data_IF_559655452293
#
_entry.id   IF_559655452293
#
_cell.length_a   1.000
_cell.length_b   1.000
_cell.length_c   1.000
_cell.angle_alpha   90.00
_cell.angle_beta   90.00
_cell.angle_gamma   90.00
#
_symmetry.space_group_name_H-M   'P 1'
#
loop_
_entity.id
_entity.type
_entity.pdbx_description
1 polymer ?
#
# COMPACT_ATOMS: atom_id res chain seq x y z
N UNK A 1 17.45 -20.72 -19.47
CA UNK A 1 18.41 -20.04 -18.56
C UNK A 1 17.09 -19.22 -17.73
N UNK A 2 15.96 -19.47 -17.13
CA UNK A 2 16.58 -19.72 -15.81
C UNK A 2 16.18 -18.48 -14.66
N UNK A 3 14.72 -18.04 -14.63
CA UNK A 3 14.58 -16.47 -14.13
C UNK A 3 14.45 -17.46 -12.56
N UNK A 4 14.97 -16.33 -12.07
CA UNK A 4 14.89 -16.81 -10.15
C UNK A 4 13.63 -16.43 -9.76
N UNK A 5 13.09 -17.29 -9.21
CA UNK A 5 11.88 -16.78 -8.45
C UNK A 5 12.46 -16.66 -7.09
N UNK A 6 12.46 -15.11 -6.72
CA UNK A 6 12.72 -14.78 -5.00
C UNK A 6 11.86 -15.40 -4.16
N UNK A 7 12.51 -15.85 -3.28
CA UNK A 7 11.56 -16.66 -2.03
C UNK A 7 10.98 -15.64 -1.25
N UNK A 8 9.80 -16.01 -0.11
CA UNK A 8 9.31 -15.10 0.83
C UNK A 8 9.93 -14.82 1.93
N UNK A 9 11.29 -15.42 1.71
CA UNK A 9 12.38 -14.70 2.79
C UNK A 9 13.43 -13.83 2.41
N UNK A 10 13.80 -13.64 1.20
CA UNK A 10 14.24 -12.67 0.34
C UNK A 10 14.26 -11.67 0.54
N UNK A 11 13.07 -11.55 0.93
CA UNK A 11 12.20 -9.72 0.60
C UNK A 11 12.40 -9.29 2.05
N UNK A 12 11.97 -9.99 3.11
CA UNK A 12 12.53 -9.66 5.10
C UNK A 12 14.04 -9.83 5.73
N UNK A 13 14.95 -10.13 4.72
CA UNK A 13 16.16 -9.88 5.36
C UNK A 13 17.26 -8.49 5.45
N UNK A 14 16.40 -7.73 5.01
CA UNK A 14 16.72 -6.26 4.94
C UNK A 14 15.94 -4.92 5.60
N UNK A 15 15.54 -5.83 7.41
CA UNK A 15 14.77 -5.00 8.09
C UNK A 15 14.83 -5.63 9.62
N UNK A 16 16.13 -5.86 10.03
CA UNK A 16 16.23 -5.66 11.75
C UNK A 16 15.80 -4.70 12.53
N UNK A 17 14.57 -4.43 12.66
CA UNK A 17 14.13 -3.35 13.74
C UNK A 17 14.56 -4.10 14.82
N UNK A 18 14.53 -3.35 16.02
CA UNK A 18 15.08 -3.66 17.30
C UNK A 18 14.59 -2.54 18.31
N UNK A 19 13.21 -2.79 19.10
CA UNK A 19 12.04 -1.92 19.71
C UNK A 19 12.45 -0.66 19.77
N UNK A 20 11.30 -0.10 19.83
CA UNK A 20 10.63 1.51 20.23
C UNK A 20 9.25 0.91 19.32
N UNK A 21 8.62 1.45 21.17
CA UNK A 21 7.21 1.39 21.78
C UNK A 21 6.14 2.97 20.10
N UNK A 22 5.47 2.93 19.62
CA UNK A 22 4.78 4.08 19.33
C UNK A 22 3.33 3.89 19.88
N UNK A 23 3.08 4.62 20.40
CA UNK A 23 1.75 4.71 21.32
C UNK A 23 1.42 6.53 20.94
N UNK A 24 0.50 6.46 20.45
CA UNK A 24 -0.27 7.84 20.74
C UNK A 24 0.28 9.33 18.94
N UNK A 25 -0.88 9.51 18.75
CA UNK A 25 -1.04 10.92 17.89
C UNK A 25 -0.32 11.89 17.74
N UNK A 26 0.64 12.01 16.36
CA UNK A 26 0.49 13.03 15.91
C UNK A 26 1.57 13.20 15.15
N UNK A 27 1.53 13.07 13.41
CA UNK A 27 2.92 13.37 12.67
C UNK A 27 2.81 14.49 12.48
N UNK A 28 3.39 15.48 12.89
CA UNK A 28 3.38 16.98 12.98
C UNK A 28 4.89 17.20 11.53
N UNK A 29 4.18 17.38 10.60
CA UNK A 29 5.19 18.19 9.39
C UNK A 29 5.64 19.38 9.60
N UNK A 30 6.85 19.11 10.64
CA UNK A 30 7.78 20.14 10.30
C UNK A 30 8.53 20.21 9.20
N UNK A 31 8.30 21.65 8.61
CA UNK A 31 8.82 22.08 7.36
C UNK A 31 10.00 22.60 8.30
N UNK A 32 11.44 22.28 7.96
CA UNK A 32 12.42 23.12 8.78
C UNK A 32 13.53 22.10 7.77
N UNK A 33 15.20 22.71 6.78
CA UNK A 33 16.17 22.27 6.20
C UNK A 33 16.80 21.16 6.91
N UNK A 34 17.34 20.00 6.18
CA UNK A 34 18.76 19.32 6.49
C UNK A 34 18.93 18.99 7.61
N UNK A 35 18.36 17.95 7.67
CA UNK A 35 19.43 16.80 8.80
C UNK A 35 19.34 15.17 7.93
N UNK A 36 20.09 14.47 7.97
CA UNK A 36 20.63 13.27 7.50
C UNK A 36 20.43 12.14 9.00
N UNK A 37 19.22 12.48 8.98
CA UNK A 37 18.33 11.60 10.44
C UNK A 37 17.62 10.97 9.30
N UNK A 38 17.61 9.87 9.68
CA UNK A 38 16.65 8.51 9.44
C UNK A 38 15.39 8.64 9.14
N UNK A 39 14.79 9.02 7.94
CA UNK A 39 13.23 9.18 7.57
C UNK A 39 12.45 8.33 8.36
N UNK A 40 11.68 8.97 9.14
CA UNK A 40 10.22 7.84 9.35
C UNK A 40 9.95 8.39 8.04
N UNK A 41 9.65 7.08 7.41
CA UNK A 41 9.01 7.06 5.49
C UNK A 41 7.38 7.15 6.12
N UNK A 42 6.89 8.51 5.95
CA UNK A 42 5.12 8.72 6.10
C UNK A 42 4.90 7.72 4.73
N UNK A 43 3.47 7.21 5.28
CA UNK A 43 3.31 6.14 4.65
C UNK A 43 2.83 6.76 2.98
N UNK A 44 2.29 8.11 2.73
CA UNK A 44 2.90 9.35 1.72
C UNK A 44 3.91 9.21 0.77
N UNK A 45 4.75 8.99 1.34
CA UNK A 45 6.24 9.47 0.70
C UNK A 45 6.23 7.65 0.10
N UNK A 46 6.16 6.68 0.72
CA UNK A 46 6.15 5.15 0.67
C UNK A 46 4.85 4.85 -0.96
N UNK A 47 3.62 5.48 -0.60
CA UNK A 47 3.00 5.17 -1.57
C UNK A 47 3.49 5.99 -3.54
N UNK A 48 3.86 7.33 -2.42
CA UNK A 48 4.92 7.85 -3.96
C UNK A 48 5.85 7.02 -4.52
N UNK A 49 6.60 6.50 -4.05
CA UNK A 49 7.59 5.32 -4.53
C UNK A 49 7.22 4.56 -4.95
N UNK A 50 5.76 4.13 -4.53
CA UNK A 50 4.41 2.60 -5.84
C UNK A 50 4.18 3.27 -6.66
N UNK A 51 4.35 4.64 -7.42
CA UNK A 51 3.77 5.47 -8.42
C UNK A 51 2.36 5.57 -7.96
N UNK A 52 2.31 6.17 -6.78
CA UNK A 52 0.79 6.94 -6.78
C UNK A 52 0.24 7.98 -7.01
N UNK A 53 -0.53 8.27 -8.14
CA UNK A 53 -0.78 9.45 -8.15
C UNK A 53 -1.32 10.71 -7.15
N UNK A 54 -0.79 11.83 -6.02
CA UNK A 54 -1.46 11.66 -5.12
C UNK A 54 -2.20 13.16 -5.05
N UNK A 55 -1.75 13.54 -6.30
CA UNK A 55 -3.38 14.49 -7.17
C UNK A 55 -4.54 13.92 -7.55
N UNK A 56 -4.36 12.94 -7.90
CA UNK A 56 -6.06 12.20 -8.37
C UNK A 56 -6.71 11.30 -6.52
N UNK A 57 -5.73 11.33 -5.89
CA UNK A 57 -6.07 10.77 -4.40
C UNK A 57 -6.67 11.80 -3.90
N UNK A 58 -5.80 13.46 -3.43
CA UNK A 58 -6.48 14.14 -2.67
C UNK A 58 -7.72 14.89 -3.26
N UNK A 59 -8.17 14.77 -4.62
CA UNK A 59 -9.35 15.26 -5.12
C UNK A 59 -10.65 14.47 -4.63
N UNK A 60 -10.62 13.46 -4.03
CA UNK A 60 -11.55 12.44 -3.29
C UNK A 60 -11.59 12.77 -1.65
N UNK A 61 -12.99 12.69 -1.44
CA UNK A 61 -13.01 13.40 -0.32
C UNK A 61 -12.51 12.54 0.60
N UNK A 62 -12.44 12.76 1.90
CA UNK A 62 -11.80 11.93 3.02
C UNK A 62 -10.51 11.01 2.64
N UNK A 63 -10.21 10.76 1.53
CA UNK A 63 -9.00 9.55 1.04
C UNK A 63 -7.65 10.65 1.53
N UNK A 64 -7.60 11.54 1.59
CA UNK A 64 -5.92 12.14 2.27
C UNK A 64 -6.46 11.85 3.45
N UNK A 65 -7.62 11.96 4.29
CA UNK A 65 -7.47 11.43 6.01
C UNK A 65 -7.51 10.24 6.01
N UNK A 66 -7.92 9.39 5.05
CA UNK A 66 -7.94 7.93 5.42
C UNK A 66 -6.33 7.62 4.99
N UNK A 67 -5.72 7.59 4.07
CA UNK A 67 -4.35 7.06 3.63
C UNK A 67 -3.38 8.01 4.85
N UNK A 68 -3.96 9.11 5.14
CA UNK A 68 -2.32 9.97 6.85
C UNK A 68 -3.00 9.30 8.12
N UNK A 69 -4.23 8.17 8.52
CA UNK A 69 -4.49 7.51 9.26
C UNK A 69 -3.67 5.89 8.93
N UNK A 70 -3.40 5.45 8.12
CA UNK A 70 -3.13 4.19 7.89
C UNK A 70 -1.84 3.98 8.08
N UNK A 71 -1.18 2.83 8.66
CA UNK A 71 0.26 2.29 8.74
C UNK A 71 0.46 1.43 7.93
N UNK A 72 1.77 1.50 7.27
CA UNK A 72 1.81 0.86 6.06
C UNK A 72 2.45 -0.02 6.04
N UNK A 73 3.08 -0.63 7.25
CA UNK A 73 3.84 -1.44 7.04
C UNK A 73 2.75 -2.33 7.95
N UNK A 74 1.78 -2.78 8.89
CA UNK A 74 0.78 -3.95 9.22
C UNK A 74 -0.28 -3.08 8.16
N UNK A 75 -0.89 -2.34 7.62
CA UNK A 75 -2.21 -2.12 7.03
C UNK A 75 -2.34 -1.71 5.28
N UNK A 76 -0.87 -1.55 4.87
CA UNK A 76 -0.87 -1.23 3.88
C UNK A 76 -0.24 -2.49 2.61
N UNK A 77 0.94 -2.77 3.34
CA UNK A 77 1.83 -3.94 2.89
C UNK A 77 0.44 -5.41 2.55
N UNK A 78 0.22 -5.83 3.51
CA UNK A 78 -0.71 -6.86 3.27
C UNK A 78 -2.00 -6.72 1.96
N UNK A 79 -2.44 -5.44 2.03
CA UNK A 79 -3.03 -5.21 0.75
C UNK A 79 -2.48 -5.03 -0.42
N UNK A 80 -1.46 -4.48 -0.27
CA UNK A 80 -0.67 -4.48 -1.72
C UNK A 80 -0.33 -5.91 -2.41
N UNK A 81 -0.13 -7.06 -1.35
CA UNK A 81 0.69 -8.25 -1.48
C UNK A 81 -0.68 -8.66 -1.83
N UNK A 82 -2.03 -9.27 -0.84
CA UNK A 82 -3.14 -9.54 -1.73
C UNK A 82 -3.20 -8.86 -3.15
N UNK A 83 -3.12 -7.84 -3.64
CA UNK A 83 -3.26 -7.19 -4.93
C UNK A 83 -2.58 -8.04 -6.33
N UNK A 84 -0.95 -8.21 -5.87
CA UNK A 84 -0.03 -8.94 -6.90
C UNK A 84 -0.23 -10.39 -6.69
N UNK A 85 -0.98 -10.87 -5.76
CA UNK A 85 -1.33 -12.60 -5.48
C UNK A 85 -3.02 -12.54 -6.57
N UNK A 86 -3.75 -11.43 -6.68
CA UNK A 86 -4.87 -11.80 -7.68
C UNK A 86 -4.45 -11.61 -8.83
N UNK A 87 -2.87 -10.83 -9.14
CA UNK A 87 -2.84 -10.80 -10.55
C UNK A 87 -2.55 -9.55 -11.14
N UNK A 88 -2.99 -8.52 -10.21
CA UNK A 88 -2.01 -6.94 -10.34
C UNK A 88 -0.80 -6.94 -10.71
N UNK A 89 0.12 -6.57 -11.55
CA UNK A 89 1.43 -6.60 -11.69
C UNK A 89 1.69 -5.16 -10.74
N UNK A 90 3.30 -5.05 -10.29
CA UNK A 90 3.46 -3.93 -9.54
C UNK A 90 3.41 -2.87 -9.96
N UNK A 91 4.01 -2.54 -11.26
CA UNK A 91 3.63 -0.99 -12.13
C UNK A 91 2.60 -0.30 -11.87
N UNK A 92 1.02 -1.72 -12.03
CA UNK A 92 0.12 -0.89 -11.95
C UNK A 92 -0.77 -0.77 -10.55
N UNK A 93 0.01 -1.29 -9.36
CA UNK A 93 -0.60 -0.99 -8.17
C UNK A 93 -0.30 0.25 -8.29
N UNK A 94 0.34 1.34 -8.62
CA UNK A 94 -0.06 2.98 -8.20
C UNK A 94 -1.30 3.24 -9.10
N UNK A 95 -1.32 2.91 -10.44
CA UNK A 95 -2.84 2.95 -10.91
C UNK A 95 -3.98 2.75 -9.92
N UNK A 96 -3.97 1.64 -9.81
CA UNK A 96 -5.31 1.04 -8.68
C UNK A 96 -5.35 1.96 -7.94
N UNK A 97 -4.38 2.18 -7.22
CA UNK A 97 -4.87 2.96 -5.68
C UNK A 97 -5.04 4.69 -6.16
N UNK A 98 -4.72 5.09 -7.44
CA UNK A 98 -4.91 6.51 -7.03
C UNK A 98 -6.39 6.65 -8.41
N UNK A 99 -7.24 5.47 -8.51
CA UNK A 99 -8.42 4.98 -9.09
C UNK A 99 -9.29 4.43 -7.86
N UNK A 100 -8.76 4.17 -6.86
CA UNK A 100 -9.34 3.75 -5.78
C UNK A 100 -8.58 3.36 -4.50
N UNK A 101 -8.38 5.00 -3.53
CA UNK A 101 -7.13 4.74 -2.25
C UNK A 101 -8.19 4.14 -1.37
N UNK A 102 -9.74 4.24 -1.48
CA UNK A 102 -10.59 3.67 -0.30
C UNK A 102 -10.06 1.77 -0.24
N UNK A 103 -10.04 1.22 -0.99
CA UNK A 103 -9.25 -0.23 -0.82
C UNK A 103 -8.63 -0.49 -0.13
N UNK A 104 -7.52 0.58 0.65
CA UNK A 104 -6.16 0.24 1.42
C UNK A 104 -7.06 0.58 3.00
N UNK A 105 -8.53 1.07 2.98
CA UNK A 105 -9.37 1.03 4.13
C UNK A 105 -10.57 -0.13 4.40
N UNK A 106 -10.71 -1.14 3.41
CA UNK A 106 -11.25 -2.20 3.57
C UNK A 106 -10.27 -3.31 4.18
N UNK A 107 -10.94 -3.97 5.11
CA UNK A 107 -10.66 -5.23 6.05
C UNK A 107 -10.22 -6.17 4.69
N UNK A 108 -9.33 -6.76 4.65
CA UNK A 108 -8.69 -7.83 4.24
C UNK A 108 -9.12 -8.97 3.72
N UNK A 109 -10.35 -9.87 4.63
CA UNK A 109 -11.24 -10.69 4.50
C UNK A 109 -12.57 -10.18 3.32
N UNK A 110 -12.99 -8.91 3.73
CA UNK A 110 -13.94 -8.02 3.01
C UNK A 110 -13.23 -8.77 1.52
N UNK A 111 -12.40 -7.63 1.24
CA UNK A 111 -11.56 -7.57 -0.62
C UNK A 111 -11.31 -8.93 -1.16
N UNK A 112 -11.01 -10.15 -0.22
CA UNK A 112 -10.92 -11.75 -0.41
C UNK A 112 -12.32 -11.90 -1.01
N UNK A 113 -13.56 -12.33 0.16
CA UNK A 113 -14.82 -12.43 -0.14
C UNK A 113 -15.53 -11.87 -1.70
N UNK A 114 -14.87 -10.61 -2.25
CA UNK A 114 -15.39 -9.44 -3.32
C UNK A 114 -14.70 -10.40 -4.05
N UNK A 115 -13.50 -10.76 -4.16
CA UNK A 115 -12.63 -11.46 -5.34
C UNK A 115 -13.15 -12.66 -6.10
N UNK A 116 -13.67 -13.41 -4.36
CA UNK A 116 -13.60 -15.05 -4.86
C UNK A 116 -15.05 -15.04 -5.33
N UNK A 117 -15.72 -14.08 -4.99
CA UNK A 117 -17.18 -14.14 -5.80
C UNK A 117 -17.15 -13.22 -7.27
N UNK A 118 -16.37 -12.22 -7.25
CA UNK A 118 -15.77 -11.84 -8.86
C UNK A 118 -15.41 -13.57 -9.73
N UNK A 119 -14.33 -13.84 -9.28
CA UNK A 119 -14.03 -14.98 -9.96
C UNK A 119 -14.97 -16.61 -10.14
N UNK A 120 -15.56 -16.48 -9.22
CA UNK A 120 -16.85 -17.36 -9.10
C UNK A 120 -17.67 -17.56 -10.19
N UNK A 121 -18.04 -16.00 -10.20
CA UNK A 121 -19.17 -15.77 -11.65
C UNK A 121 -18.37 -15.48 -12.82
N UNK A 122 -17.60 -15.87 -13.44
CA UNK A 122 -16.31 -16.02 -14.50
C UNK A 122 -17.34 -14.69 -15.63
N UNK A 123 -16.95 -13.82 -15.03
CA UNK A 123 -17.41 -12.28 -16.01
C UNK A 123 -16.89 -12.74 -17.25
N UNK A 124 -17.20 -12.64 -18.36
CA UNK A 124 -16.59 -13.06 -19.77
C UNK A 124 -16.77 -11.51 -19.85
N UNK A 125 -15.45 -10.88 -20.82
CA UNK A 125 -14.42 -9.96 -20.85
C UNK A 125 -15.79 -9.66 -22.19
N UNK A 126 -17.35 -9.15 -22.11
CA UNK A 126 -17.91 -8.21 -22.87
C UNK A 126 -17.41 -7.22 -23.29
N UNK A 127 -17.39 -6.32 -24.57
CA UNK A 127 -16.68 -5.52 -24.83
C UNK A 127 -16.18 -3.79 -24.43
#
# INVERSE_FOLDING_TARGET
MGHRVLTYEEVTCAFRWNRGICEGRRCAISTETGHRGKLVECVVHKLVHLGVDLHKVSKKRHAANLIAKLDFDSQVKEKLMFLLDVGVAKEDLGGVISVNPFILGVELERLERRVLYLMSKKFKKEE
#
